data_IF_939012672317
#
_entry.id   IF_939012672317
#
_cell.length_a   1.000
_cell.length_b   1.000
_cell.length_c   1.000
_cell.angle_alpha   90.00
_cell.angle_beta   90.00
_cell.angle_gamma   90.00
#
_symmetry.space_group_name_H-M   'P 1'
#
loop_
_entity.id
_entity.type
_entity.pdbx_description
1 polymer ?
#
# COMPACT_ATOMS: atom_id res chain seq x y z
N UNK A 1 -20.59 10.78 -12.97
CA UNK A 1 -19.67 10.33 -12.96
C UNK A 1 -19.53 9.20 -11.83
N UNK A 2 -18.70 7.98 -12.94
CA UNK A 2 -18.55 6.51 -11.73
C UNK A 2 -17.67 6.62 -10.50
N UNK A 3 -17.96 6.77 -9.64
CA UNK A 3 -16.91 6.33 -8.38
C UNK A 3 -16.51 4.50 -8.50
N UNK A 4 -15.11 4.47 -8.07
CA UNK A 4 -14.47 3.05 -7.84
C UNK A 4 -14.87 2.63 -6.42
N UNK A 5 -15.60 1.54 -6.78
CA UNK A 5 -15.89 0.82 -5.35
C UNK A 5 -14.56 0.69 -4.76
N UNK A 6 -13.29 0.06 -4.86
CA UNK A 6 -11.84 -0.19 -4.38
C UNK A 6 -11.37 1.11 -3.68
N UNK A 7 -11.27 1.95 -4.52
CA UNK A 7 -10.78 3.65 -4.09
C UNK A 7 -11.90 4.25 -3.36
N UNK A 8 -13.47 4.12 -3.30
CA UNK A 8 -14.17 4.80 -2.19
C UNK A 8 -13.72 3.61 -1.17
N UNK A 9 -13.73 2.44 -0.76
CA UNK A 9 -13.71 1.87 0.49
C UNK A 9 -12.50 1.79 1.11
N UNK A 10 -11.08 2.05 0.10
CA UNK A 10 -10.03 2.44 0.82
C UNK A 10 -9.94 3.42 1.46
N UNK A 11 -10.53 4.31 0.48
CA UNK A 11 -10.30 5.93 1.11
C UNK A 11 -10.80 6.11 3.07
N UNK A 12 -12.24 5.50 2.83
CA UNK A 12 -13.04 5.10 4.48
C UNK A 12 -11.78 4.73 5.08
N UNK A 13 -10.70 3.50 4.87
CA UNK A 13 -10.29 2.76 5.77
C UNK A 13 -8.83 4.05 5.58
N UNK A 14 -8.39 4.34 4.88
CA UNK A 14 -7.65 5.66 5.38
C UNK A 14 -7.88 6.51 6.37
N UNK A 15 -9.27 7.24 6.19
CA UNK A 15 -9.92 7.28 7.10
C UNK A 15 -9.89 7.50 8.32
N UNK A 16 -10.29 6.32 8.42
CA UNK A 16 -10.21 5.23 9.94
C UNK A 16 -8.76 5.00 10.61
N UNK A 17 -8.46 4.95 9.74
CA UNK A 17 -6.68 4.33 9.95
C UNK A 17 -5.87 5.93 11.17
N UNK A 18 -6.45 6.55 10.17
CA UNK A 18 -5.81 8.09 10.79
C UNK A 18 -6.61 8.61 11.78
N UNK A 19 -7.41 8.52 11.82
CA UNK A 19 -8.18 8.82 13.98
C UNK A 19 -8.01 8.02 14.25
N UNK A 20 -8.08 6.32 14.44
CA UNK A 20 -7.42 5.82 15.38
C UNK A 20 -5.72 6.34 15.44
N UNK A 21 -4.91 6.66 14.71
CA UNK A 21 -3.35 7.24 15.13
C UNK A 21 -3.50 8.34 15.97
N UNK A 22 -4.41 9.13 15.88
CA UNK A 22 -5.18 10.22 16.64
C UNK A 22 -5.30 9.99 17.90
N UNK A 23 -5.74 8.94 18.15
CA UNK A 23 -6.59 8.69 19.63
C UNK A 23 -5.33 8.24 20.56
N UNK A 24 -5.43 8.08 21.92
CA UNK A 24 -4.40 7.72 22.65
C UNK A 24 -5.49 6.00 22.88
N UNK A 25 -4.18 5.39 23.54
CA UNK A 25 -5.05 3.89 24.42
C UNK A 25 -5.91 4.38 25.00
N UNK A 26 -5.56 5.70 26.35
CA UNK A 26 -6.62 6.10 27.67
C UNK A 26 -7.98 6.58 26.93
N UNK A 27 -8.06 7.13 25.55
CA UNK A 27 -9.16 7.54 25.33
C UNK A 27 -10.18 6.57 24.86
N UNK A 28 -11.05 6.79 25.35
CA UNK A 28 -12.80 6.47 25.75
C UNK A 28 -13.20 5.83 24.56
N UNK A 29 -13.06 6.34 23.23
CA UNK A 29 -13.05 6.10 22.24
C UNK A 29 -12.39 5.60 21.48
N UNK A 30 -11.19 4.96 21.63
CA UNK A 30 -10.11 4.15 21.36
C UNK A 30 -10.54 2.76 21.02
N UNK A 31 -11.48 1.83 21.71
CA UNK A 31 -11.51 0.63 21.57
C UNK A 31 -12.69 1.02 20.36
N UNK A 32 -13.90 1.54 20.48
CA UNK A 32 -14.53 1.94 19.45
C UNK A 32 -14.57 2.21 17.84
N UNK A 33 -13.21 2.52 18.23
CA UNK A 33 -12.52 3.39 16.35
C UNK A 33 -11.80 2.28 15.77
N UNK A 34 -10.69 1.50 16.87
CA UNK A 34 -10.35 -0.25 16.52
C UNK A 34 -11.49 -1.36 15.81
N UNK A 35 -12.36 -1.31 16.72
CA UNK A 35 -13.73 -2.07 16.23
C UNK A 35 -14.29 -1.50 14.87
N UNK A 36 -14.54 -0.31 14.74
CA UNK A 36 -14.88 -0.22 13.25
C UNK A 36 -14.15 -0.08 12.37
N UNK A 37 -12.52 0.08 12.94
CA UNK A 37 -11.36 -0.18 11.56
C UNK A 37 -11.42 -1.77 11.06
N UNK A 38 -11.26 -2.70 12.59
CA UNK A 38 -11.39 -3.47 12.35
C UNK A 38 -12.33 -4.79 11.13
N UNK A 39 -13.61 -3.81 11.13
CA UNK A 39 -15.01 -4.42 10.67
C UNK A 39 -14.79 -3.84 9.57
N UNK A 40 -14.46 -2.68 9.05
CA UNK A 40 -14.34 -1.95 7.80
C UNK A 40 -12.78 -3.18 7.20
N UNK A 41 -11.84 -3.25 7.29
CA UNK A 41 -10.81 -3.76 7.25
C UNK A 41 -11.30 -5.68 6.15
N UNK A 42 -12.03 -6.04 7.63
CA UNK A 42 -12.53 -7.47 7.33
C UNK A 42 -13.30 -7.80 6.02
N UNK A 43 -14.45 -6.28 5.97
CA UNK A 43 -15.37 -5.96 4.77
C UNK A 43 -14.60 -5.71 3.60
N UNK A 44 -13.47 -4.92 3.61
CA UNK A 44 -12.47 -4.76 2.51
C UNK A 44 -11.97 -5.97 1.82
N UNK A 45 -11.44 -6.58 2.55
CA UNK A 45 -10.80 -7.53 1.97
C UNK A 45 -11.75 -8.56 1.65
N UNK A 46 -13.27 -9.14 2.14
CA UNK A 46 -14.18 -9.77 1.18
C UNK A 46 -14.77 -9.81 0.42
N UNK A 47 -14.58 -8.35 0.43
CA UNK A 47 -15.52 -7.86 -1.08
C UNK A 47 -14.04 -7.31 -2.58
N UNK A 48 -12.71 -7.12 -1.78
CA UNK A 48 -11.96 -6.77 -2.99
C UNK A 48 -10.66 -7.41 -2.90
N UNK A 49 -10.67 -8.53 -1.50
CA UNK A 49 -9.52 -9.33 -1.37
C UNK A 49 -8.81 -9.99 -2.62
N UNK A 50 -9.83 -10.89 -3.49
CA UNK A 50 -9.38 -11.73 -4.47
C UNK A 50 -8.53 -10.61 -5.57
N UNK A 51 -9.45 -9.37 -5.87
CA UNK A 51 -8.80 -8.62 -7.18
C UNK A 51 -8.00 -8.37 -6.72
N UNK A 52 -7.68 -7.91 -5.59
CA UNK A 52 -5.96 -6.87 -5.33
C UNK A 52 -5.44 -8.19 -4.52
N UNK A 53 -5.12 -9.45 -4.30
CA UNK A 53 -4.50 -10.28 -4.00
C UNK A 53 -4.07 -11.22 -5.12
N UNK A 54 -4.47 -10.69 -6.41
CA UNK A 54 -4.48 -11.66 -7.73
C UNK A 54 -3.43 -10.97 -8.43
N UNK A 55 -3.21 -9.06 -8.18
CA UNK A 55 -2.26 -8.48 -8.68
C UNK A 55 -1.35 -8.54 -7.90
N UNK A 56 -1.60 -8.67 -6.18
CA UNK A 56 -0.31 -9.29 -5.34
C UNK A 56 0.98 -10.24 -5.90
N UNK A 57 -0.10 -11.29 -6.31
CA UNK A 57 0.13 -12.60 -6.59
C UNK A 57 1.35 -12.28 -8.19
N UNK A 58 0.81 -11.86 -8.79
CA UNK A 58 1.63 -11.16 -9.70
C UNK A 58 2.92 -10.16 -9.66
N UNK A 59 2.87 -9.79 -8.79
CA UNK A 59 3.95 -8.89 -8.56
C UNK A 59 5.18 -9.28 -7.48
N UNK A 60 4.32 -10.72 -6.46
CA UNK A 60 5.49 -10.99 -6.03
C UNK A 60 6.38 -12.34 -7.24
N UNK A 61 5.42 -13.04 -7.63
CA UNK A 61 6.32 -14.04 -8.94
C UNK A 61 7.29 -13.21 -9.89
N UNK A 62 6.79 -11.81 -10.39
CA UNK A 62 7.78 -11.90 -10.71
C UNK A 62 8.75 -10.61 -10.04
N UNK A 63 8.86 -10.40 -9.01
CA UNK A 63 9.77 -9.33 -8.44
C UNK A 63 9.94 -9.86 -7.32
N UNK A 64 9.12 -10.80 -6.22
CA UNK A 64 9.31 -10.69 -4.85
C UNK A 64 9.51 -12.23 -4.65
N UNK A 65 10.10 -13.24 -5.38
CA UNK A 65 10.13 -14.74 -5.24
C UNK A 65 9.98 -14.96 -3.80
N UNK A 66 9.42 -16.18 -3.86
CA UNK A 66 9.34 -16.89 -2.43
C UNK A 66 8.83 -16.18 -1.38
N UNK A 67 8.52 -14.98 -1.85
CA UNK A 67 7.49 -14.31 -0.44
C UNK A 67 6.44 -14.71 -0.29
N UNK A 68 5.62 -14.80 1.13
CA UNK A 68 4.14 -14.76 0.98
C UNK A 68 3.36 -13.69 0.75
N UNK A 69 2.20 -14.25 0.00
CA UNK A 69 1.39 -13.12 -0.44
C UNK A 69 0.29 -12.72 0.55
N UNK A 70 0.10 -11.61 1.29
CA UNK A 70 -0.92 -11.63 2.69
C UNK A 70 -2.04 -10.58 1.90
N UNK A 71 -2.86 -10.15 3.17
CA UNK A 71 -4.29 -9.41 2.78
C UNK A 71 -3.84 -8.23 1.99
N UNK A 72 -4.74 -7.93 1.33
CA UNK A 72 -4.75 -6.41 1.19
C UNK A 72 -4.00 -5.36 2.15
N UNK A 73 -4.86 -5.25 2.92
CA UNK A 73 -5.26 -4.48 4.22
C UNK A 73 -3.80 -4.52 4.87
N UNK A 74 -3.25 -5.13 4.89
CA UNK A 74 -1.36 -5.67 5.42
C UNK A 74 -0.43 -4.88 4.94
N UNK A 75 -0.78 -4.33 3.28
CA UNK A 75 0.46 -3.83 2.75
C UNK A 75 -0.01 -1.58 3.08
N UNK A 76 -1.11 -1.75 3.90
CA UNK A 76 -1.24 -0.09 3.88
C UNK A 76 -0.50 0.12 4.60
N UNK A 77 -0.24 1.76 4.94
CA UNK A 77 0.08 2.60 6.51
C UNK A 77 -0.67 2.35 7.11
N UNK A 78 -0.18 2.64 8.37
CA UNK A 78 -1.17 3.24 9.44
C UNK A 78 -1.35 4.47 9.28
N UNK A 79 -1.03 5.33 8.87
CA UNK A 79 -1.01 6.78 8.54
C UNK A 79 -0.82 7.16 7.38
N UNK A 80 -1.82 8.06 6.86
CA UNK A 80 -1.82 8.47 5.25
C UNK A 80 -1.62 10.14 5.55
N UNK A 81 -0.76 10.53 5.69
CA UNK A 81 -0.95 12.22 5.33
C UNK A 81 -0.67 12.73 4.14
N UNK A 82 -1.54 13.61 4.16
CA UNK A 82 -1.24 14.81 2.80
C UNK A 82 -0.09 15.43 2.65
N UNK A 83 0.11 15.25 1.38
CA UNK A 83 1.53 16.30 0.83
C UNK A 83 1.82 17.25 0.88
N UNK A 84 2.72 18.39 1.16
CA UNK A 84 2.66 19.74 1.70
C UNK A 84 3.39 20.28 -0.25
N UNK A 85 3.68 18.93 -0.87
CA UNK A 85 4.48 19.26 -1.54
C UNK A 85 3.54 18.99 -2.88
N UNK A 86 3.05 18.32 -2.98
CA UNK A 86 2.25 17.63 -4.19
C UNK A 86 0.35 17.70 -3.39
N UNK A 87 -0.07 18.42 -4.14
CA UNK A 87 -1.60 18.25 -4.29
C UNK A 87 -2.21 16.52 -4.72
N UNK A 88 -2.74 16.04 -3.86
CA UNK A 88 -3.23 15.05 -4.34
C UNK A 88 -2.40 13.63 -4.19
N UNK A 89 -1.29 14.14 -3.33
CA UNK A 89 -0.08 13.01 -2.78
C UNK A 89 -0.23 12.57 -1.61
N UNK A 90 0.25 11.80 -1.09
CA UNK A 90 0.22 11.24 0.01
C UNK A 90 1.48 11.36 0.92
N UNK A 91 1.91 12.01 1.69
CA UNK A 91 3.28 11.53 2.87
C UNK A 91 3.15 10.03 3.75
N UNK A 92 3.98 9.31 3.48
CA UNK A 92 4.10 7.99 4.26
C UNK A 92 5.24 7.91 5.28
N UNK A 93 5.21 7.64 6.95
CA UNK A 93 5.96 7.40 7.24
C UNK A 93 7.08 6.16 6.94
N UNK A 94 8.50 6.55 6.43
CA UNK A 94 9.34 5.51 6.25
C UNK A 94 9.18 3.91 5.93
N UNK A 95 8.94 3.62 7.08
CA UNK A 95 8.90 2.24 7.42
C UNK A 95 7.24 1.43 7.40
N UNK A 96 6.43 2.23 6.67
CA UNK A 96 5.71 1.33 6.48
C UNK A 96 5.07 0.66 5.54
N UNK A 97 4.60 -0.36 5.14
CA UNK A 97 3.94 -1.47 4.21
C UNK A 97 4.64 -2.59 4.90
N UNK A 98 4.75 -3.23 3.84
CA UNK A 98 5.30 -4.83 3.52
C UNK A 98 6.61 -5.25 3.24
N UNK A 99 7.73 -5.57 4.21
CA UNK A 99 9.33 -5.65 3.67
C UNK A 99 9.16 -6.83 2.61
N UNK A 100 9.63 -6.53 1.76
CA UNK A 100 9.94 -7.59 0.58
C UNK A 100 11.58 -7.26 0.60
N UNK A 101 11.72 -8.42 -0.27
CA UNK A 101 13.01 -8.79 -1.00
C UNK A 101 12.78 -8.40 -2.53
N UNK A 102 13.51 -8.01 -2.97
CA UNK A 102 13.65 -7.27 -4.17
C UNK A 102 14.51 -8.32 -4.76
N UNK A 103 14.06 -9.06 -5.97
CA UNK A 103 15.31 -9.27 -6.65
C UNK A 103 15.54 -8.86 -8.01
N UNK A 104 17.02 -8.33 -7.99
CA UNK A 104 17.36 -7.68 -9.29
C UNK A 104 17.58 -8.61 -10.46
N UNK A 105 17.95 -8.05 -11.80
CA UNK A 105 18.07 -8.50 -12.51
C UNK A 105 19.33 -9.55 -12.81
N UNK A 106 20.39 -9.45 -11.85
CA UNK A 106 21.42 -9.75 -11.45
C UNK A 106 21.23 -11.04 -10.45
N UNK A 107 20.19 -11.45 -10.01
CA UNK A 107 19.93 -11.68 -8.94
C UNK A 107 20.66 -11.50 -7.74
N UNK A 108 20.99 -10.46 -7.59
CA UNK A 108 20.81 -9.83 -6.08
C UNK A 108 19.35 -9.41 -5.30
N UNK A 109 19.51 -9.14 -4.52
CA UNK A 109 18.40 -8.76 -3.60
C UNK A 109 18.56 -7.55 -2.70
N UNK A 110 17.54 -6.81 -2.83
CA UNK A 110 17.78 -5.41 -1.91
C UNK A 110 15.90 -5.27 -0.99
N UNK A 111 16.51 -5.03 -0.23
CA UNK A 111 15.41 -4.67 0.76
C UNK A 111 14.13 -3.45 0.19
N UNK A 112 13.25 -3.68 0.03
CA UNK A 112 12.17 -2.38 -0.41
C UNK A 112 10.78 -2.68 0.82
N UNK A 113 9.91 -1.61 0.90
CA UNK A 113 8.33 -1.84 1.26
C UNK A 113 7.63 -1.76 0.35
N UNK A 114 6.66 -2.37 0.25
CA UNK A 114 5.18 -2.43 -0.98
C UNK A 114 4.21 -2.06 -0.07
N UNK A 115 3.70 -0.95 -0.65
CA UNK A 115 2.42 -0.40 0.04
C UNK A 115 1.46 0.23 -0.87
N UNK A 116 0.45 -0.36 -0.23
CA UNK A 116 -1.19 0.16 -0.85
C UNK A 116 -1.31 1.63 -0.80
N UNK A 117 -1.55 2.48 -1.96
CA UNK A 117 -2.01 3.93 -1.75
C UNK A 117 -2.79 4.14 -2.53
N UNK A 118 -3.99 4.73 -2.05
CA UNK A 118 -5.10 5.70 -2.84
C UNK A 118 -4.76 6.93 -3.82
N UNK A 119 -5.89 7.32 -4.46
CA UNK A 119 -5.38 8.26 -5.12
C UNK A 119 -4.96 8.19 -6.20
N UNK A 120 -4.88 7.77 -7.16
CA UNK A 120 -5.71 6.43 -7.34
C UNK A 120 -5.05 5.36 -6.72
N UNK A 121 -5.86 3.86 -6.76
CA UNK A 121 -5.56 2.90 -6.09
C UNK A 121 -4.30 2.40 -6.57
N UNK A 122 -3.42 1.85 -5.56
CA UNK A 122 -1.99 1.79 -6.36
C UNK A 122 -0.78 0.98 -5.75
N UNK A 123 -0.11 0.24 -6.39
CA UNK A 123 0.62 -0.46 -5.44
C UNK A 123 2.26 0.15 -5.98
N UNK A 124 2.90 0.98 -4.78
CA UNK A 124 4.18 1.37 -4.74
C UNK A 124 4.99 0.76 -4.04
N UNK A 125 6.35 0.65 -4.56
CA UNK A 125 7.48 0.12 -4.22
C UNK A 125 8.19 1.26 -3.41
N UNK A 126 8.98 1.16 -2.85
CA UNK A 126 10.03 1.78 -1.47
C UNK A 126 11.15 1.47 -1.18
N UNK A 127 11.90 1.96 -2.00
CA UNK A 127 13.39 0.97 -1.67
C UNK A 127 14.55 2.06 -0.40
N UNK A 128 14.13 3.04 0.30
CA UNK A 128 14.09 3.80 1.19
C UNK A 128 15.11 5.35 0.73
N UNK A 129 15.19 4.97 -1.02
CA UNK A 129 15.32 6.39 -1.32
C UNK A 129 14.04 6.98 -2.23
N UNK A 130 13.38 6.35 -2.80
CA UNK A 130 11.53 6.75 -3.59
C UNK A 130 10.84 5.74 -3.18
N UNK A 131 10.18 6.57 -4.25
CA UNK A 131 9.00 5.68 -4.48
C UNK A 131 8.66 5.17 -6.38
N UNK A 132 8.03 4.34 -6.48
CA UNK A 132 8.20 3.92 -7.58
C UNK A 132 6.58 2.77 -7.39
N UNK A 133 5.82 3.53 -8.82
CA UNK A 133 4.27 2.79 -9.24
C UNK A 133 4.30 1.37 -10.27
N UNK A 134 4.39 0.15 -9.18
CA UNK A 134 4.37 -0.97 -10.22
C UNK A 134 3.15 -1.34 -10.52
N UNK A 135 1.83 -0.76 -10.41
CA UNK A 135 0.72 -0.94 -10.49
C UNK A 135 -0.49 0.32 -10.11
N UNK A 136 -1.09 0.87 -11.04
CA UNK A 136 -2.36 1.79 -10.34
C UNK A 136 -3.77 1.28 -11.26
N UNK A 137 -4.63 1.67 -10.86
CA UNK A 137 -6.13 1.36 -11.07
C UNK A 137 -6.17 2.63 -12.32
N UNK A 138 -5.25 3.37 -12.71
CA UNK A 138 -6.03 4.32 -13.89
C UNK A 138 -5.06 3.28 -15.16
N UNK A 139 -4.08 2.64 -15.05
CA UNK A 139 -3.70 1.73 -16.36
C UNK A 139 -3.88 0.81 -15.73
N UNK A 140 -5.01 -0.10 -15.45
CA UNK A 140 -4.71 -1.40 -14.90
C UNK A 140 -4.30 -2.75 -15.40
N UNK A 141 -3.96 -2.12 -16.85
CA UNK A 141 -3.67 -3.62 -17.73
C UNK A 141 -1.99 -3.68 -17.35
N UNK A 142 -1.55 -2.80 -16.65
CA UNK A 142 0.27 -1.86 -17.11
C UNK A 142 0.79 -2.41 -15.78
N UNK A 143 1.51 -3.54 -15.75
CA UNK A 143 2.42 -3.91 -14.81
C UNK A 143 3.55 -3.21 -15.06
N UNK A 144 4.66 -2.66 -14.41
CA UNK A 144 5.84 -1.74 -14.06
C UNK A 144 7.17 -2.78 -13.62
N UNK A 145 8.29 -2.69 -14.05
CA UNK A 145 9.02 -3.58 -13.56
C UNK A 145 10.05 -2.25 -12.30
N UNK A 146 9.88 -2.57 -11.19
CA UNK A 146 10.94 -1.74 -10.52
C UNK A 146 12.42 -1.48 -10.90
N UNK A 147 12.58 -0.28 -10.49
CA UNK A 147 13.95 0.01 -11.20
C UNK A 147 14.79 0.66 -9.85
N UNK A 148 16.20 0.09 -9.79
CA UNK A 148 16.98 0.54 -8.67
C UNK A 148 17.61 1.83 -9.24
N UNK A 149 17.35 2.56 -7.86
CA UNK A 149 18.01 4.04 -7.96
C UNK A 149 19.19 4.51 -8.62
N UNK A 150 19.25 4.99 -9.64
CA UNK A 150 20.09 5.70 -10.74
C UNK A 150 21.78 5.62 -10.26
N UNK A 151 21.85 6.25 -8.35
CA UNK A 151 23.21 6.91 -8.12
C UNK A 151 23.91 5.13 -8.09
N UNK A 152 23.02 4.34 -7.77
CA UNK A 152 23.87 2.57 -7.95
C UNK A 152 23.77 1.99 -8.83
N UNK A 153 23.91 2.64 -9.95
CA UNK A 153 23.88 1.97 -11.25
C UNK A 153 25.27 2.67 -11.96
N UNK A 154 26.28 3.10 -11.15
CA UNK A 154 27.43 3.74 -11.20
C UNK A 154 28.41 2.50 -10.58
#
# INVERSE_FOLDING_TARGET
MKTNPIEDDLLHLVTLRNRLAELGYADPEYDEAEDLLLEAEDAFNREHGAFLENLLQKLHEAHFPGQEVLLPTAYMAAVYRDSVVEEGAYELPMDEGILVDWELSDRSTRKAKLVLVPSPVRWMLFDGEGMQCLWSMEEPDRFRTPQPNRAEKQ
#
